data_IF_086237372458
#
_entry.id   IF_086237372458
#
_cell.length_a   1.000
_cell.length_b   1.000
_cell.length_c   1.000
_cell.angle_alpha   90.00
_cell.angle_beta   90.00
_cell.angle_gamma   90.00
#
_symmetry.space_group_name_H-M   'P 1'
#
loop_
_entity.id
_entity.type
_entity.pdbx_description
1 polymer ?
#
# COMPACT_ATOMS: atom_id res chain seq x y z
N UNK A 1 -13.45 48.20 -16.19
CA UNK A 1 -13.58 46.95 -15.06
C UNK A 1 -14.43 46.03 -15.65
N UNK A 2 -14.04 44.99 -15.63
CA UNK A 2 -14.75 43.61 -15.52
C UNK A 2 -13.61 42.30 -15.62
N UNK A 3 -13.63 41.92 -13.83
CA UNK A 3 -13.41 40.71 -13.50
C UNK A 3 -13.82 39.40 -14.26
N UNK A 4 -13.22 38.67 -14.83
CA UNK A 4 -13.57 37.32 -15.50
C UNK A 4 -13.77 36.46 -14.31
N UNK A 5 -15.10 36.11 -14.09
CA UNK A 5 -15.16 34.86 -13.32
C UNK A 5 -14.73 33.91 -13.83
N UNK A 6 -13.84 32.90 -12.91
CA UNK A 6 -12.89 31.86 -13.73
C UNK A 6 -14.02 30.62 -13.13
N UNK A 7 -14.60 29.81 -14.19
CA UNK A 7 -15.37 28.64 -13.44
C UNK A 7 -14.07 27.71 -13.02
N UNK A 8 -14.16 27.51 -11.75
CA UNK A 8 -13.30 26.17 -11.85
C UNK A 8 -14.41 24.94 -11.92
N UNK A 9 -13.81 24.67 -13.11
CA UNK A 9 -14.82 23.15 -13.32
C UNK A 9 -13.86 22.27 -12.06
N UNK A 10 -14.85 21.35 -10.89
CA UNK A 10 -14.46 20.65 -10.54
C UNK A 10 -14.41 19.08 -10.62
N UNK A 11 -13.74 18.90 -11.27
CA UNK A 11 -13.43 17.59 -11.64
C UNK A 11 -13.96 16.57 -10.50
N UNK A 12 -14.77 15.84 -10.81
CA UNK A 12 -15.16 14.56 -10.05
C UNK A 12 -14.16 13.50 -9.98
N UNK A 13 -13.58 13.28 -9.16
CA UNK A 13 -12.44 12.31 -8.84
C UNK A 13 -13.04 10.96 -8.28
N UNK A 14 -12.74 10.08 -9.30
CA UNK A 14 -13.42 8.93 -9.08
C UNK A 14 -12.21 7.92 -7.96
N UNK A 15 -11.43 8.53 -7.06
CA UNK A 15 -10.73 7.79 -6.35
C UNK A 15 -11.99 6.66 -5.34
N UNK A 16 -11.63 5.37 -4.91
CA UNK A 16 -12.35 4.09 -4.11
C UNK A 16 -11.69 3.85 -2.97
N UNK A 17 -11.75 3.62 -1.81
CA UNK A 17 -11.46 2.45 -1.39
C UNK A 17 -12.17 1.16 -1.00
N UNK A 18 -11.83 0.21 -1.31
CA UNK A 18 -12.89 -1.51 -1.27
C UNK A 18 -12.10 -1.95 -0.59
N UNK A 19 -13.06 -3.07 0.21
CA UNK A 19 -12.23 -4.26 1.03
C UNK A 19 -13.23 -5.68 0.34
N UNK A 20 -11.85 -6.81 0.01
CA UNK A 20 -11.80 -7.56 -0.15
C UNK A 20 -11.70 -8.76 0.89
N UNK A 21 -12.19 -9.73 1.26
CA UNK A 21 -12.09 -10.71 1.97
C UNK A 21 -11.88 -11.64 0.83
N UNK A 22 -10.28 -12.07 0.72
CA UNK A 22 -9.55 -13.64 0.08
C UNK A 22 -7.71 -13.30 0.20
N UNK A 23 -7.37 -14.09 -0.49
CA UNK A 23 -5.83 -13.89 -1.19
C UNK A 23 -5.57 -12.03 -1.49
N UNK A 24 -4.67 -11.66 -1.14
CA UNK A 24 -4.55 -10.27 -2.08
C UNK A 24 -3.23 -10.71 -3.50
N UNK A 25 -3.17 -11.89 -3.24
CA UNK A 25 -2.49 -12.45 -4.62
C UNK A 25 -3.26 -13.10 -5.72
N UNK A 26 -4.24 -12.96 -5.59
CA UNK A 26 -5.75 -13.06 -6.67
C UNK A 26 -6.15 -12.13 -6.66
N UNK A 27 -5.59 -10.50 -6.34
CA UNK A 27 -6.10 -9.71 -7.55
C UNK A 27 -6.08 -9.83 -8.68
N UNK A 28 -6.56 -9.12 -9.66
CA UNK A 28 -6.88 -9.01 -10.82
C UNK A 28 -5.27 -8.66 -11.69
N UNK A 29 -5.01 -9.16 -12.74
CA UNK A 29 -3.45 -9.45 -13.28
C UNK A 29 -3.19 -7.56 -13.20
N UNK A 30 -3.97 -6.93 -14.00
CA UNK A 30 -4.06 -5.07 -14.48
C UNK A 30 -3.95 -4.66 -13.31
N UNK A 31 -3.71 -5.20 -11.73
CA UNK A 31 -3.58 -4.00 -10.59
C UNK A 31 -2.61 -4.31 -10.30
N UNK A 32 -1.78 -3.07 -10.21
CA UNK A 32 -0.64 -3.11 -9.51
C UNK A 32 -0.80 -3.23 -7.80
N UNK A 33 0.72 -4.03 -7.26
CA UNK A 33 0.18 -4.11 -5.82
C UNK A 33 1.42 -3.23 -5.08
N UNK A 34 0.77 -3.30 -3.40
CA UNK A 34 1.75 -2.50 -2.22
C UNK A 34 1.56 -3.11 -1.08
N UNK A 35 2.95 -3.47 -0.30
CA UNK A 35 3.34 -3.43 0.44
C UNK A 35 4.35 -2.54 1.58
N UNK A 36 4.48 -3.03 2.39
CA UNK A 36 5.33 -2.29 3.30
C UNK A 36 6.54 -3.06 4.02
N UNK A 37 7.74 -2.38 3.79
CA UNK A 37 8.86 -3.21 4.27
C UNK A 37 10.40 -2.77 4.81
N UNK A 38 10.97 -3.35 5.50
CA UNK A 38 12.39 -2.44 5.83
C UNK A 38 13.41 -2.06 4.65
N UNK A 39 14.09 -1.01 4.90
CA UNK A 39 15.29 -0.67 4.15
C UNK A 39 16.27 -1.79 3.91
N UNK A 40 16.32 -2.47 4.90
CA UNK A 40 17.12 -3.91 4.78
C UNK A 40 16.75 -4.63 3.90
N UNK A 41 15.45 -4.87 3.86
CA UNK A 41 14.75 -5.39 2.30
C UNK A 41 14.51 -6.92 2.73
N UNK A 42 15.16 -7.17 4.63
CA UNK A 42 14.62 -8.41 4.92
C UNK A 42 13.31 -9.76 4.45
N UNK A 43 12.38 -9.05 4.24
CA UNK A 43 11.08 -9.78 4.11
C UNK A 43 10.74 -10.97 4.59
N UNK A 44 11.26 -11.08 5.93
CA UNK A 44 11.51 -12.18 6.74
C UNK A 44 10.10 -12.63 7.32
N UNK A 45 9.25 -11.91 7.32
CA UNK A 45 7.64 -12.28 8.22
C UNK A 45 6.26 -11.64 7.52
N UNK A 46 5.28 -12.33 7.71
CA UNK A 46 4.39 -11.85 7.37
C UNK A 46 3.73 -12.22 5.53
N UNK A 47 3.17 -10.85 5.06
CA UNK A 47 2.77 -11.19 4.02
C UNK A 47 4.09 -10.88 3.38
N UNK A 48 5.12 -10.03 3.78
CA UNK A 48 5.95 -9.71 2.88
C UNK A 48 7.22 -10.41 2.56
N UNK A 49 6.64 -11.97 3.27
CA UNK A 49 7.51 -13.32 3.00
C UNK A 49 6.69 -13.78 1.12
N UNK A 50 5.71 -13.61 0.85
CA UNK A 50 4.96 -13.98 -0.31
C UNK A 50 5.49 -13.06 -1.26
N UNK A 51 5.79 -11.77 -0.93
CA UNK A 51 5.77 -10.99 -1.97
C UNK A 51 7.23 -11.09 -2.34
N UNK A 52 8.28 -11.65 -1.27
CA UNK A 52 9.46 -12.17 -1.66
C UNK A 52 9.70 -13.32 -2.74
N UNK A 53 8.65 -14.31 -2.25
CA UNK A 53 9.17 -15.73 -2.92
C UNK A 53 8.28 -15.54 -4.36
N UNK A 54 7.35 -14.41 -4.54
CA UNK A 54 6.28 -14.37 -5.65
C UNK A 54 7.40 -13.57 -6.64
N UNK A 55 7.85 -12.13 -6.06
CA UNK A 55 8.79 -11.54 -7.36
C UNK A 55 10.28 -11.71 -7.07
N UNK A 56 10.59 -12.11 -5.66
CA UNK A 56 12.25 -12.13 -5.78
C UNK A 56 12.53 -10.57 -6.12
N UNK A 57 13.91 -10.15 -6.83
CA UNK A 57 14.38 -9.51 -7.21
C UNK A 57 14.93 -8.35 -6.06
N UNK A 58 15.33 -9.08 -4.99
CA UNK A 58 15.91 -8.08 -3.52
C UNK A 58 16.94 -7.47 -4.20
N UNK A 59 18.30 -7.60 -5.00
CA UNK A 59 19.23 -7.24 -5.22
C UNK A 59 18.82 -5.35 -5.74
N UNK A 60 17.91 -5.57 -6.80
CA UNK A 60 17.69 -4.67 -7.60
C UNK A 60 16.60 -3.62 -6.53
N UNK A 61 15.51 -4.03 -5.81
CA UNK A 61 15.28 -2.99 -4.75
C UNK A 61 16.71 -2.57 -3.81
N UNK A 62 17.56 -3.04 -3.54
CA UNK A 62 18.47 -2.37 -3.20
C UNK A 62 18.97 -1.52 -3.46
N UNK A 63 19.60 -1.83 -5.27
CA UNK A 63 19.94 -0.87 -5.97
C UNK A 63 20.03 0.33 -6.11
N UNK A 64 18.15 0.47 -6.02
CA UNK A 64 17.49 1.93 -6.07
C UNK A 64 18.14 2.81 -4.71
N UNK A 65 18.31 2.08 -3.80
CA UNK A 65 18.63 2.85 -2.44
C UNK A 65 17.73 3.56 -2.03
N UNK A 66 16.65 3.57 -1.70
CA UNK A 66 15.15 3.95 -1.44
C UNK A 66 15.60 3.90 0.46
N UNK A 67 15.03 4.66 0.92
CA UNK A 67 14.91 5.30 2.34
C UNK A 67 13.64 5.19 2.79
N UNK A 68 13.63 5.56 4.42
CA UNK A 68 12.29 5.20 4.85
C UNK A 68 11.96 6.49 4.63
N UNK A 69 10.34 6.39 3.79
CA UNK A 69 9.12 7.38 3.58
C UNK A 69 9.44 7.54 1.79
N UNK A 70 10.41 6.25 1.32
CA UNK A 70 10.31 6.33 0.03
C UNK A 70 9.74 5.04 -0.53
N UNK A 71 9.29 4.98 -1.74
CA UNK A 71 8.68 3.75 -2.16
C UNK A 71 9.99 2.84 -3.52
N UNK A 72 10.46 2.07 -3.06
CA UNK A 72 10.64 1.01 -4.06
C UNK A 72 9.51 0.75 -4.91
N UNK A 73 10.12 0.15 -6.29
CA UNK A 73 9.30 -0.30 -7.62
C UNK A 73 9.46 -1.48 -8.64
N UNK A 74 9.17 -2.56 -8.75
CA UNK A 74 9.93 -3.09 -9.92
C UNK A 74 8.45 -3.45 -10.70
N UNK A 75 9.18 -3.30 -11.66
CA UNK A 75 8.14 -3.92 -12.76
C UNK A 75 7.78 -5.14 -13.15
N UNK A 76 6.50 -5.67 -12.96
CA UNK A 76 6.72 -7.41 -13.68
C UNK A 76 5.05 -7.74 -14.00
N UNK A 77 5.75 -8.74 -15.22
CA UNK A 77 4.59 -8.07 -16.13
C UNK A 77 3.94 -6.95 -16.93
N UNK A 78 2.76 -6.17 -17.16
CA UNK A 78 2.32 -5.27 -17.22
C UNK A 78 1.83 -4.13 -15.96
N UNK A 79 2.54 -4.67 -14.95
CA UNK A 79 1.90 -4.09 -13.53
C UNK A 79 3.12 -3.69 -12.65
N UNK A 80 3.27 -3.11 -11.55
CA UNK A 80 4.06 -2.17 -10.69
C UNK A 80 3.32 -3.11 -9.58
N UNK A 81 4.93 -3.70 -8.66
CA UNK A 81 4.86 -4.12 -7.06
C UNK A 81 5.46 -2.85 -6.63
N UNK A 82 4.83 -2.20 -5.52
CA UNK A 82 5.26 -0.97 -4.59
C UNK A 82 5.89 -1.23 -3.49
N UNK A 83 7.01 -0.97 -3.17
CA UNK A 83 7.49 -1.46 -1.34
C UNK A 83 7.70 -0.40 -0.92
N UNK A 84 6.48 0.09 0.08
CA UNK A 84 6.66 1.15 0.73
C UNK A 84 7.92 1.10 2.12
N UNK A 85 8.55 2.06 1.89
CA UNK A 85 9.83 1.49 2.90
C UNK A 85 9.37 2.66 4.12
N UNK A 86 9.09 1.96 5.01
CA UNK A 86 8.15 2.46 6.40
C UNK A 86 8.64 2.80 7.61
N UNK A 87 10.78 1.71 7.54
CA UNK A 87 11.16 1.59 8.34
C UNK A 87 12.93 1.15 8.03
N UNK A 88 13.91 1.71 8.78
CA UNK A 88 15.15 1.42 8.61
C UNK A 88 15.09 -0.65 8.54
N UNK A 89 14.69 -0.77 9.89
CA UNK A 89 15.40 -2.28 9.88
C UNK A 89 14.10 -2.81 10.26
N UNK A 90 14.05 -4.39 10.03
CA UNK A 90 12.92 -5.51 9.97
C UNK A 90 12.29 -4.71 11.55
N UNK A 91 13.69 -4.94 12.14
CA UNK A 91 12.89 -5.32 14.05
C UNK A 91 12.19 -4.13 14.79
N UNK A 92 12.49 -2.85 13.54
CA UNK A 92 11.70 -1.94 14.15
C UNK A 92 10.53 -1.65 13.65
N UNK A 93 9.74 -0.37 14.43
CA UNK A 93 8.41 -0.42 14.30
C UNK A 93 8.55 0.93 13.15
N UNK A 94 7.18 0.75 11.58
CA UNK A 94 7.30 2.12 11.71
C UNK A 94 6.35 3.64 11.87
N UNK A 95 6.40 4.73 11.73
CA UNK A 95 5.81 5.84 12.19
C UNK A 95 4.78 6.09 10.91
N UNK A 96 3.93 7.16 11.49
CA UNK A 96 2.65 7.15 10.36
C UNK A 96 3.06 8.64 9.35
N UNK A 97 4.45 8.92 9.64
CA UNK A 97 5.08 10.07 8.95
C UNK A 97 5.63 8.79 7.45
N UNK A 98 6.64 8.24 7.96
CA UNK A 98 7.29 7.70 6.84
C UNK A 98 5.91 6.65 6.18
N UNK A 99 5.31 6.23 6.64
CA UNK A 99 4.14 5.93 6.11
C UNK A 99 3.91 6.87 5.06
N UNK A 100 3.07 8.03 5.44
CA UNK A 100 2.47 8.61 4.97
C UNK A 100 3.58 8.87 3.59
N UNK A 101 4.98 9.35 3.32
CA UNK A 101 5.67 10.03 2.73
C UNK A 101 6.36 8.85 1.92
N UNK A 102 5.78 7.36 2.11
CA UNK A 102 6.14 6.53 1.41
C UNK A 102 4.98 6.25 0.70
N UNK A 103 3.50 6.33 0.85
CA UNK A 103 2.72 6.46 -0.26
C UNK A 103 2.58 7.84 -1.12
N UNK A 104 2.73 8.87 -0.59
CA UNK A 104 2.95 9.94 -0.92
C UNK A 104 4.29 9.60 -2.78
N UNK A 105 4.89 9.51 -2.17
CA UNK A 105 6.29 8.98 -3.13
C UNK A 105 5.54 8.15 -4.22
N UNK A 106 4.80 6.87 -3.83
CA UNK A 106 4.14 5.72 -4.78
C UNK A 106 2.60 6.17 -5.63
N UNK A 107 2.49 7.33 -4.66
CA UNK A 107 1.31 8.21 -5.56
C UNK A 107 2.12 9.12 -6.96
N UNK A 108 2.72 9.34 -6.22
CA UNK A 108 4.23 10.47 -7.66
C UNK A 108 4.09 9.51 -8.96
N UNK A 109 4.73 8.57 -8.60
CA UNK A 109 5.34 6.96 -9.69
C UNK A 109 4.09 6.61 -10.13
N UNK A 110 2.37 6.20 -9.46
CA UNK A 110 1.31 6.08 -9.66
C UNK A 110 0.57 7.19 -11.16
N UNK A 111 0.94 8.24 -10.63
CA UNK A 111 0.33 9.68 -11.50
C UNK A 111 0.97 9.60 -12.84
N UNK A 112 2.50 9.13 -12.74
CA UNK A 112 3.36 9.30 -14.18
C UNK A 112 3.33 8.11 -15.13
N UNK A 113 2.55 7.03 -14.38
CA UNK A 113 2.68 5.89 -15.06
C UNK A 113 1.32 5.54 -15.08
N UNK A 114 0.47 6.58 -15.14
CA UNK A 114 -1.11 6.32 -15.53
C UNK A 114 -1.60 4.78 -14.35
N UNK A 115 -1.06 4.36 -13.42
CA UNK A 115 -0.93 3.50 -12.36
C UNK A 115 -2.85 3.81 -12.03
N UNK A 116 -4.09 3.63 -11.98
CA UNK A 116 -5.15 3.77 -11.40
C UNK A 116 -5.86 2.83 -10.89
N UNK A 117 -5.22 1.79 -10.59
CA UNK A 117 -5.62 0.32 -9.99
C UNK A 117 -4.63 -0.13 -8.89
N UNK A 118 -4.92 -0.17 -7.49
CA UNK A 118 -3.72 -0.89 -6.82
C UNK A 118 -4.35 -1.84 -5.67
N UNK A 119 -4.18 -3.03 -5.54
CA UNK A 119 -4.46 -4.04 -4.67
C UNK A 119 -3.70 -3.69 -3.47
N UNK A 120 -3.70 -3.66 -2.28
CA UNK A 120 -3.11 -3.60 -1.10
C UNK A 120 -3.55 -4.66 -0.10
N UNK A 121 -3.18 -4.99 1.17
CA UNK A 121 -3.27 -6.02 2.12
C UNK A 121 -3.76 -4.68 3.42
N UNK A 122 -4.05 -5.04 4.54
CA UNK A 122 -3.84 -4.02 5.90
C UNK A 122 -2.53 -3.48 5.92
N UNK A 123 -1.73 -2.58 5.27
CA UNK A 123 -0.64 -2.15 5.21
C UNK A 123 -0.06 -1.63 6.72
N UNK A 124 0.92 -1.58 7.23
CA UNK A 124 1.57 -0.75 8.28
C UNK A 124 0.91 -1.82 9.71
N UNK A 125 -0.05 -2.99 9.35
CA UNK A 125 -1.08 -3.39 10.52
C UNK A 125 -0.12 -4.45 10.95
N UNK A 126 -0.74 -5.17 11.89
CA UNK A 126 -0.25 -6.28 12.37
C UNK A 126 1.06 -5.56 12.88
N UNK A 127 2.17 -6.51 12.35
CA UNK A 127 3.21 -7.06 13.16
C UNK A 127 4.10 -5.54 13.19
N UNK A 128 3.78 -4.67 12.48
CA UNK A 128 4.46 -3.12 12.20
C UNK A 128 3.20 -1.65 13.51
N UNK A 129 2.12 -2.81 13.75
CA UNK A 129 1.52 -2.34 14.92
C UNK A 129 0.38 -0.99 15.09
N UNK A 130 1.18 -0.32 13.32
CA UNK A 130 -0.23 0.75 13.27
C UNK A 130 -1.76 0.19 12.96
N UNK A 131 -2.38 1.65 13.31
CA UNK A 131 -3.97 1.18 13.53
C UNK A 131 -4.74 1.56 12.21
N UNK A 132 -5.17 0.53 11.67
CA UNK A 132 -6.18 0.36 10.66
C UNK A 132 -7.14 1.79 10.39
N UNK A 133 -7.58 1.99 11.45
CA UNK A 133 -8.66 3.35 11.70
C UNK A 133 -7.23 4.86 11.23
N UNK A 134 -6.24 4.98 11.54
CA UNK A 134 -5.51 5.93 11.21
C UNK A 134 -5.12 6.09 9.96
N UNK A 135 -4.30 4.43 9.27
CA UNK A 135 -4.15 4.16 7.87
C UNK A 135 -5.01 4.54 7.04
N UNK A 136 -6.45 4.23 7.06
CA UNK A 136 -7.28 4.15 6.00
C UNK A 136 -7.60 5.84 5.57
N UNK A 137 -7.38 6.64 6.70
CA UNK A 137 -7.54 8.10 6.65
C UNK A 137 -6.28 8.61 6.27
N UNK A 138 -5.10 8.44 6.37
CA UNK A 138 -4.05 8.44 5.45
C UNK A 138 -4.21 8.21 4.02
N UNK A 139 -4.74 7.08 3.35
CA UNK A 139 -4.80 6.77 2.63
C UNK A 139 -5.95 7.59 1.66
N UNK A 140 -7.17 8.07 2.39
CA UNK A 140 -7.68 8.90 2.10
C UNK A 140 -7.46 10.45 1.86
N UNK A 141 -7.09 10.41 2.75
CA UNK A 141 -6.12 12.05 2.27
C UNK A 141 -5.28 12.08 1.19
N UNK A 142 -4.10 11.34 0.86
CA UNK A 142 -3.23 11.18 0.16
C UNK A 142 -4.08 11.26 -1.17
N UNK A 143 -5.19 10.14 -1.84
CA UNK A 143 -5.49 9.69 -2.89
C UNK A 143 -6.85 10.42 -3.24
N UNK A 144 -8.09 10.60 -2.62
CA UNK A 144 -9.14 11.65 -2.43
C UNK A 144 -9.44 12.28 -3.81
N UNK A 145 -8.13 13.12 -4.07
CA UNK A 145 -8.14 13.93 -5.34
C UNK A 145 -7.53 13.15 -6.13
N UNK A 146 -7.81 12.05 -6.59
CA UNK A 146 -6.91 11.26 -7.79
C UNK A 146 -7.85 10.23 -8.52
N UNK A 147 -7.84 9.83 -9.32
CA UNK A 147 -8.64 8.67 -10.11
C UNK A 147 -7.73 7.14 -9.71
N UNK A 148 -6.50 6.73 -8.60
CA UNK A 148 -6.21 6.36 -8.17
C UNK A 148 -7.37 5.30 -7.65
N UNK A 149 -7.49 4.03 -7.35
CA UNK A 149 -8.20 2.73 -6.78
C UNK A 149 -7.43 2.34 -5.59
N UNK A 150 -8.08 1.81 -4.96
CA UNK A 150 -7.30 1.01 -3.67
C UNK A 150 -8.34 -0.48 -3.34
N UNK A 151 -8.00 -1.07 -3.35
CA UNK A 151 -8.81 -2.27 -2.62
C UNK A 151 -7.47 -3.06 -1.84
N UNK A 152 -8.58 -2.99 -0.39
CA UNK A 152 -7.98 -3.74 0.98
C UNK A 152 -8.54 -5.23 0.86
N UNK A 153 -7.13 -6.04 0.55
CA UNK A 153 -7.76 -7.28 1.32
C UNK A 153 -7.37 -8.04 2.47
N UNK A 154 -8.57 -8.71 3.14
CA UNK A 154 -7.81 -9.37 4.21
C UNK A 154 -8.32 -11.02 3.93
N UNK A 155 -7.56 -11.74 4.83
CA UNK A 155 -7.63 -13.44 4.88
C UNK A 155 -9.00 -13.34 5.29
N UNK A 156 -9.86 -14.47 4.85
CA UNK A 156 -11.57 -14.67 6.11
C UNK A 156 -10.98 -15.24 7.48
N UNK A 157 -11.88 -14.68 8.19
CA UNK A 157 -11.75 -14.92 10.13
C UNK A 157 -11.84 -16.47 9.79
N UNK A 158 -10.82 -17.30 10.11
CA UNK A 158 -10.95 -18.58 10.56
C UNK A 158 -11.78 -18.34 11.90
N UNK A 159 -12.42 -18.83 12.39
CA UNK A 159 -13.51 -18.67 13.60
C UNK A 159 -12.23 -19.28 14.57
N UNK A 160 -11.90 -18.52 15.51
CA UNK A 160 -11.21 -19.31 16.93
C UNK A 160 -12.71 -19.90 18.02
N UNK A 161 -12.40 -21.20 17.70
CA UNK A 161 -13.43 -21.91 18.46
C UNK A 161 -13.48 -21.55 20.18
N UNK A 162 -14.37 -20.46 19.85
CA UNK A 162 -15.27 -19.85 21.51
C UNK A 162 -14.76 -21.32 22.44
N UNK A 163 -13.95 -21.74 22.98
CA UNK A 163 -14.28 -23.10 24.18
C UNK A 163 -14.87 -22.29 25.45
N UNK A 164 -16.59 -22.42 24.99
CA UNK A 164 -17.21 -22.31 26.41
C UNK A 164 -17.02 -23.55 27.16
N UNK A 165 -16.31 -22.91 27.87
CA UNK A 165 -16.39 -24.13 29.58
C UNK A 165 -17.46 -23.48 29.77
N UNK A 166 -18.67 -24.76 29.56
CA UNK A 166 -19.68 -24.90 31.02
C UNK A 166 -19.53 -25.95 32.04
N UNK A 167 -19.23 -25.16 33.14
CA UNK A 167 -19.28 -25.86 34.81
C UNK A 167 -18.96 -24.79 35.42
#
# INVERSE_FOLDING_TARGET
>A
MNMGKTEKLYQSTNWTLKYVTGDLFSCPRDESLAHCISEDCRMGAGIAVMFKKKFGRVSELKEQKKLPGQCAVLTYDQRFIYYLITKKKASQKPTYVNLRESLEDMKSHCLENGVNRISIPRIGCGLDQLLWSKVSKILEQIFKETNISITVYSLPCVGSKLQMHAM
#
